data_IF_268068320770
#
_entry.id   IF_268068320770
#
_cell.length_a   1.000
_cell.length_b   1.000
_cell.length_c   1.000
_cell.angle_alpha   90.00
_cell.angle_beta   90.00
_cell.angle_gamma   90.00
#
_symmetry.space_group_name_H-M   'P 1'
#
loop_
_entity.id
_entity.type
_entity.pdbx_description
1 polymer ?
#
# COMPACT_ATOMS: atom_id res chain seq x y z
N UNK A 1 -28.57 -56.31 14.55
CA UNK A 1 -27.89 -56.74 13.29
C UNK A 1 -27.33 -55.12 12.75
N UNK A 2 -25.63 -55.08 13.21
CA UNK A 2 -25.25 -53.98 12.54
C UNK A 2 -23.60 -53.95 12.39
N UNK A 3 -22.98 -54.79 11.72
CA UNK A 3 -21.66 -55.14 11.69
C UNK A 3 -21.13 -53.89 10.96
N UNK A 4 -20.44 -52.56 11.53
CA UNK A 4 -19.80 -51.57 10.84
C UNK A 4 -18.19 -52.40 10.83
N UNK A 5 -17.78 -52.71 9.56
CA UNK A 5 -16.90 -53.08 8.87
C UNK A 5 -15.84 -52.33 9.06
N UNK A 6 -14.83 -52.22 9.65
CA UNK A 6 -13.85 -51.00 9.41
C UNK A 6 -12.95 -50.73 8.03
N UNK A 7 -12.82 -49.38 7.44
CA UNK A 7 -11.91 -49.53 6.45
C UNK A 7 -10.54 -50.57 6.11
N UNK A 8 -10.78 -51.10 5.26
CA UNK A 8 -9.42 -51.86 5.07
C UNK A 8 -8.54 -51.00 4.78
N UNK A 9 -7.53 -50.78 6.18
CA UNK A 9 -6.40 -50.18 6.24
C UNK A 9 -5.36 -50.67 4.48
N UNK A 10 -4.86 -49.70 4.19
CA UNK A 10 -4.07 -49.61 3.14
C UNK A 10 -2.74 -50.61 3.72
N UNK A 11 -1.62 -51.30 3.06
CA UNK A 11 -0.85 -51.97 3.56
C UNK A 11 0.02 -51.35 4.78
N UNK A 12 -0.10 -51.23 5.92
CA UNK A 12 1.06 -50.58 6.93
C UNK A 12 2.15 -50.72 7.11
N UNK A 13 2.76 -51.59 6.47
CA UNK A 13 4.34 -52.01 6.43
C UNK A 13 5.37 -52.24 5.15
N UNK A 14 5.96 -51.52 5.24
CA UNK A 14 7.00 -51.38 4.15
C UNK A 14 7.91 -52.81 4.09
N UNK A 15 7.53 -54.12 4.83
CA UNK A 15 7.82 -55.11 4.93
C UNK A 15 7.36 -56.30 4.26
N UNK A 16 8.66 -57.29 3.82
CA UNK A 16 8.07 -58.75 3.16
C UNK A 16 7.20 -59.23 4.62
N UNK A 17 6.32 -60.00 3.87
CA UNK A 17 4.54 -60.31 4.73
C UNK A 17 5.34 -61.44 5.80
N UNK A 18 6.24 -61.03 6.51
CA UNK A 18 6.49 -61.81 8.27
C UNK A 18 6.06 -60.71 8.98
N UNK A 19 5.11 -61.38 9.83
CA UNK A 19 4.59 -60.44 10.80
C UNK A 19 5.63 -60.29 12.16
N UNK A 20 6.23 -60.73 12.14
CA UNK A 20 7.92 -60.52 13.48
C UNK A 20 8.30 -59.21 12.93
N UNK A 21 8.32 -59.24 12.07
CA UNK A 21 9.45 -57.99 11.16
C UNK A 21 8.77 -56.75 11.65
N UNK A 22 9.77 -55.66 11.91
CA UNK A 22 9.15 -54.10 12.47
C UNK A 22 9.13 -53.41 11.29
N UNK A 23 7.94 -52.87 11.11
CA UNK A 23 7.42 -51.19 9.62
C UNK A 23 8.91 -50.58 10.00
N UNK A 24 9.37 -50.70 9.01
CA UNK A 24 10.57 -49.56 8.81
C UNK A 24 9.89 -48.42 8.23
N UNK A 25 10.47 -47.24 8.82
CA UNK A 25 9.62 -45.95 8.21
C UNK A 25 10.36 -45.42 6.99
N UNK A 26 10.12 -44.65 6.16
CA UNK A 26 11.07 -44.18 4.81
C UNK A 26 12.27 -43.20 5.35
N UNK A 27 13.48 -43.57 4.76
CA UNK A 27 14.65 -43.16 5.15
C UNK A 27 15.11 -41.78 4.62
N UNK A 28 14.51 -40.50 5.89
CA UNK A 28 15.11 -39.35 4.97
C UNK A 28 16.61 -39.32 4.80
N UNK A 29 17.14 -39.02 3.64
CA UNK A 29 18.22 -39.30 3.28
C UNK A 29 18.61 -37.41 3.51
N UNK A 30 19.89 -37.53 4.28
CA UNK A 30 20.54 -36.27 4.03
C UNK A 30 20.84 -34.99 2.95
N UNK A 31 20.93 -35.97 1.32
CA UNK A 31 20.99 -34.99 0.14
C UNK A 31 19.93 -34.89 -0.54
N UNK A 32 18.37 -35.05 0.74
CA UNK A 32 17.38 -34.32 0.05
C UNK A 32 16.88 -33.31 0.15
N UNK A 33 16.39 -32.66 -1.08
CA UNK A 33 16.19 -30.84 -0.85
C UNK A 33 14.93 -30.96 0.35
N UNK A 34 15.02 -29.70 0.60
CA UNK A 34 14.88 -28.91 2.05
C UNK A 34 13.23 -29.33 1.42
N UNK A 35 12.83 -28.83 0.17
CA UNK A 35 11.36 -29.25 0.33
C UNK A 35 10.84 -30.24 0.02
N UNK A 36 11.00 -31.62 -0.24
CA UNK A 36 10.83 -32.78 -0.03
C UNK A 36 11.03 -33.72 1.20
N UNK A 37 12.18 -33.66 1.76
CA UNK A 37 12.40 -33.34 3.37
C UNK A 37 11.33 -32.98 4.49
N UNK A 38 10.27 -32.14 4.15
CA UNK A 38 9.69 -31.75 4.81
C UNK A 38 7.74 -32.76 4.53
N UNK A 39 7.18 -32.65 5.47
CA UNK A 39 5.62 -33.23 5.29
C UNK A 39 5.05 -32.10 4.57
N UNK A 40 3.82 -32.37 4.23
CA UNK A 40 2.82 -31.60 3.05
C UNK A 40 2.01 -30.40 4.34
N UNK A 41 1.70 -30.82 5.69
CA UNK A 41 1.28 -30.13 6.82
C UNK A 41 2.21 -29.08 7.10
N UNK A 42 3.72 -29.50 7.30
CA UNK A 42 4.84 -28.64 7.34
C UNK A 42 4.63 -27.21 6.55
N UNK A 43 4.53 -27.68 4.94
CA UNK A 43 4.68 -26.81 4.03
C UNK A 43 3.64 -26.30 4.34
N UNK A 44 2.37 -26.35 3.90
CA UNK A 44 1.20 -25.77 4.34
C UNK A 44 0.94 -24.62 5.73
N UNK A 45 1.46 -24.67 6.81
CA UNK A 45 2.14 -24.34 7.96
C UNK A 45 2.96 -23.18 7.63
N UNK A 46 3.63 -23.51 6.81
CA UNK A 46 5.46 -22.07 6.77
C UNK A 46 4.27 -21.55 5.49
N UNK A 47 3.61 -22.07 4.67
CA UNK A 47 2.89 -21.11 3.59
C UNK A 47 1.35 -20.29 4.71
N UNK A 48 1.18 -20.42 5.31
CA UNK A 48 -0.15 -19.80 6.24
C UNK A 48 0.29 -18.72 6.75
N UNK A 49 1.75 -19.06 7.63
CA UNK A 49 2.40 -18.17 8.00
C UNK A 49 2.96 -16.96 6.95
N UNK A 50 4.07 -17.06 5.96
CA UNK A 50 4.26 -16.44 4.90
C UNK A 50 3.01 -15.52 4.26
N UNK A 51 2.04 -15.75 4.41
CA UNK A 51 0.74 -15.25 3.73
C UNK A 51 0.04 -14.05 5.23
N UNK A 52 0.19 -15.01 6.20
CA UNK A 52 0.26 -13.50 7.44
C UNK A 52 1.08 -12.27 7.26
N UNK A 53 1.83 -12.98 7.50
CA UNK A 53 2.98 -11.82 7.40
C UNK A 53 3.51 -10.74 6.52
N UNK A 54 3.23 -11.63 4.99
CA UNK A 54 2.90 -11.17 3.99
C UNK A 54 1.57 -9.74 4.15
N UNK A 55 0.56 -9.92 4.31
CA UNK A 55 -0.27 -9.41 4.56
C UNK A 55 -0.13 -8.26 5.66
N UNK A 56 0.07 -8.39 6.82
CA UNK A 56 0.35 -7.33 7.77
C UNK A 56 1.73 -6.26 7.22
N UNK A 57 2.64 -6.87 6.57
CA UNK A 57 3.51 -6.30 5.81
C UNK A 57 2.78 -5.63 4.69
N UNK A 58 1.94 -5.61 4.13
CA UNK A 58 1.25 -4.79 3.06
C UNK A 58 0.42 -3.91 3.30
N UNK A 59 -0.32 -4.29 4.94
CA UNK A 59 -1.10 -3.21 5.39
C UNK A 59 -0.26 -2.21 6.34
N UNK A 60 0.80 -2.49 6.87
CA UNK A 60 1.60 -1.38 7.47
C UNK A 60 2.25 -0.76 6.13
N UNK A 61 2.58 -1.07 5.32
CA UNK A 61 3.12 -0.24 4.34
C UNK A 61 1.81 0.37 3.48
N UNK A 62 1.18 0.31 3.44
CA UNK A 62 -0.35 1.26 2.86
C UNK A 62 -0.89 2.20 3.94
N UNK A 63 -0.21 2.09 5.21
CA UNK A 63 -0.66 2.70 6.42
C UNK A 63 0.47 3.79 6.40
N UNK A 64 1.35 3.87 5.99
CA UNK A 64 2.76 4.43 6.13
C UNK A 64 2.77 5.45 4.34
N UNK A 65 2.12 4.84 3.52
CA UNK A 65 2.06 5.75 2.22
C UNK A 65 0.80 6.63 2.09
N UNK A 66 -0.13 6.09 2.90
CA UNK A 66 -1.18 6.77 3.13
C UNK A 66 -1.07 8.26 3.80
N UNK A 67 -0.17 8.15 4.89
CA UNK A 67 0.10 8.98 5.70
C UNK A 67 0.90 10.03 4.52
N UNK A 68 2.04 9.60 4.07
CA UNK A 68 2.90 10.09 3.41
C UNK A 68 2.63 11.07 2.65
N UNK A 69 1.37 10.56 1.75
CA UNK A 69 0.96 11.18 1.08
C UNK A 69 -0.34 12.23 1.35
N UNK A 70 -0.84 12.20 2.26
CA UNK A 70 -1.78 12.70 3.20
C UNK A 70 -1.17 14.51 3.21
N UNK A 71 0.40 13.85 3.97
CA UNK A 71 1.07 15.13 4.34
C UNK A 71 1.82 16.03 3.13
N UNK A 72 2.03 15.00 2.15
CA UNK A 72 2.01 15.65 0.86
C UNK A 72 1.25 16.71 0.40
N UNK A 73 -0.35 16.44 0.02
CA UNK A 73 -1.44 16.75 -0.48
C UNK A 73 -1.70 17.85 0.39
N UNK A 74 -1.41 18.04 1.60
CA UNK A 74 -1.78 19.40 2.83
C UNK A 74 -0.47 20.54 2.00
N UNK A 75 0.55 20.11 1.81
CA UNK A 75 1.45 20.75 1.67
C UNK A 75 0.88 21.69 -0.10
N UNK A 76 0.86 20.41 -0.75
CA UNK A 76 0.50 20.85 -2.40
C UNK A 76 -0.68 22.22 -1.87
N UNK A 77 -1.94 21.65 -1.19
CA UNK A 77 -2.88 22.39 -1.09
C UNK A 77 -2.79 23.95 -0.56
N UNK A 78 -1.76 24.25 0.67
CA UNK A 78 -1.51 24.81 1.10
C UNK A 78 -0.80 26.07 -0.02
N UNK A 79 0.31 25.43 -0.82
CA UNK A 79 0.63 26.18 -1.92
C UNK A 79 0.02 26.28 -3.00
N UNK A 80 -1.01 25.69 -3.34
CA UNK A 80 -2.34 25.96 -4.16
C UNK A 80 -2.67 27.38 -4.07
N UNK A 81 -3.52 27.38 -2.28
CA UNK A 81 -3.96 28.68 -1.75
C UNK A 81 -3.21 29.36 -1.39
N UNK A 82 -2.17 29.74 -1.21
CA UNK A 82 -1.24 30.66 -1.65
C UNK A 82 -0.90 31.60 -2.61
N UNK A 83 -0.55 31.02 -3.77
CA UNK A 83 -0.58 30.83 -5.27
C UNK A 83 -1.71 31.74 -5.42
N UNK A 84 -2.73 31.02 -5.39
CA UNK A 84 -4.07 32.25 -5.80
C UNK A 84 -4.36 33.17 -5.21
N UNK A 85 -3.92 32.90 -4.43
CA UNK A 85 -4.11 34.05 -3.45
C UNK A 85 -3.08 35.86 -3.49
N UNK A 86 -1.59 35.24 -4.02
CA UNK A 86 -1.01 36.33 -4.63
C UNK A 86 -1.40 36.20 -6.07
N UNK A 87 -1.90 35.91 -6.94
CA UNK A 87 -2.65 36.04 -8.22
C UNK A 87 -3.86 37.14 -8.18
N UNK A 88 -4.11 36.90 -6.97
CA UNK A 88 -5.90 37.71 -6.77
C UNK A 88 -4.70 39.27 -6.26
N UNK A 89 -3.56 39.45 -5.25
CA UNK A 89 -3.55 40.14 -5.07
C UNK A 89 -3.04 41.19 -5.77
N UNK A 90 -2.42 40.49 -6.99
CA UNK A 90 -1.52 40.87 -8.17
C UNK A 90 -2.46 41.88 -9.12
N UNK A 91 -3.37 40.78 -9.53
CA UNK A 91 -4.39 41.35 -9.93
C UNK A 91 -5.19 42.77 -9.68
N UNK A 92 -5.70 42.87 -8.17
CA UNK A 92 -6.11 43.44 -7.27
C UNK A 92 -5.54 45.28 -7.64
N UNK A 93 -4.15 44.61 -6.75
CA UNK A 93 -2.87 46.00 -7.53
C UNK A 93 -2.90 45.95 -8.59
N UNK A 94 -2.80 45.80 -9.63
CA UNK A 94 -3.10 46.15 -10.83
C UNK A 94 -4.18 46.91 -11.25
N UNK A 95 -5.46 46.54 -10.76
CA UNK A 95 -6.92 47.15 -11.32
C UNK A 95 -6.54 48.45 -10.64
N UNK A 96 -6.02 48.49 -8.91
CA UNK A 96 -6.16 49.93 -8.06
C UNK A 96 -5.20 50.39 -8.83
N UNK A 97 -3.63 50.37 -9.59
CA UNK A 97 -3.09 51.28 -10.29
C UNK A 97 -3.18 51.82 -11.40
N UNK A 98 -4.14 50.96 -12.31
CA UNK A 98 -4.92 51.77 -13.65
C UNK A 98 -5.69 52.85 -13.24
N UNK A 99 -7.27 52.21 -11.83
CA UNK A 99 -7.79 53.20 -11.10
C UNK A 99 -6.95 54.81 -11.26
N UNK A 100 -6.34 54.59 -10.26
CA UNK A 100 -5.39 55.64 -9.65
C UNK A 100 -4.57 56.38 -11.27
N UNK A 101 -4.27 55.94 -12.35
CA UNK A 101 -3.91 56.32 -13.24
C UNK A 101 -4.61 57.14 -14.05
N UNK A 102 -6.04 56.47 -14.30
CA UNK A 102 -6.97 57.33 -14.52
C UNK A 102 -7.65 58.30 -14.03
N UNK A 103 -7.65 58.95 -12.83
CA UNK A 103 -8.24 59.62 -11.68
C UNK A 103 -6.86 60.80 -12.05
N UNK A 104 -6.02 60.72 -11.79
CA UNK A 104 -4.72 61.84 -12.04
C UNK A 104 -4.55 62.07 -13.80
N UNK A 105 -4.89 61.12 -14.70
CA UNK A 105 -4.95 61.47 -15.99
C UNK A 105 -6.20 62.77 -16.11
N UNK A 106 -7.38 62.54 -15.53
CA UNK A 106 -8.89 63.26 -15.45
C UNK A 106 -8.05 64.55 -14.53
N UNK A 107 -7.54 64.91 -13.42
CA UNK A 107 -7.07 65.83 -12.85
C UNK A 107 -6.17 66.77 -13.49
N UNK A 108 -5.21 66.03 -14.12
CA UNK A 108 -4.38 66.59 -15.33
C UNK A 108 -4.85 67.47 -16.25
N UNK A 109 -6.34 66.99 -16.81
CA UNK A 109 -7.29 67.02 -17.85
C UNK A 109 -8.16 68.70 -17.32
N UNK A 110 -8.52 68.31 -16.17
CA UNK A 110 -9.04 69.26 -15.53
C UNK A 110 -8.44 71.04 -15.20
N UNK A 111 -7.32 70.66 -14.39
CA UNK A 111 -6.11 71.54 -14.21
C UNK A 111 -5.73 72.22 -16.08
N UNK A 112 -5.53 71.64 -16.80
CA UNK A 112 -4.85 71.99 -17.99
C UNK A 112 -6.66 73.00 -18.37
N UNK A 113 -7.60 72.61 -18.38
CA UNK A 113 -8.67 73.10 -18.84
C UNK A 113 -9.11 74.65 -18.24
N UNK A 114 -8.79 74.40 -16.88
CA UNK A 114 -8.67 75.14 -15.72
C UNK A 114 -8.20 76.33 -15.71
N UNK A 115 -7.39 76.20 -16.55
CA UNK A 115 -5.84 77.11 -16.68
C UNK A 115 -6.38 78.15 -18.05
N UNK A 116 -7.21 77.53 -19.08
CA UNK A 116 -7.11 78.19 -20.49
C UNK A 116 -8.61 79.18 -20.26
#
# INVERSE_FOLDING_TARGET
>A
MSTTTAPKSAPLTRVSGKAWKIAKKPTNRTMMSKTLSKSWAKRQQERIDKSSTRLAEQELQAEKKAEKDAHRNKIIERRKKAAEKEAKEKYDREMSARKRMRMKRKELKARAHAKH
#
